data_IF_533052500706
#
_entry.id   IF_533052500706
#
_cell.length_a   1.000
_cell.length_b   1.000
_cell.length_c   1.000
_cell.angle_alpha   90.00
_cell.angle_beta   90.00
_cell.angle_gamma   90.00
#
_symmetry.space_group_name_H-M   'P 1'
#
loop_
_entity.id
_entity.type
_entity.pdbx_description
1 polymer ?
#
# COMPACT_ATOMS: atom_id res chain seq x y z
N UNK A 1 -11.37 16.43 -17.95
CA UNK A 1 -9.63 16.02 -18.25
C UNK A 1 -9.00 14.74 -18.16
N UNK A 2 -8.81 13.75 -19.28
CA UNK A 2 -8.34 12.88 -18.33
C UNK A 2 -7.02 13.10 -17.87
N UNK A 3 -6.24 12.59 -16.88
CA UNK A 3 -5.14 12.79 -16.00
C UNK A 3 -4.45 11.92 -16.86
N UNK A 4 -3.32 11.75 -16.76
CA UNK A 4 -2.67 10.66 -17.13
C UNK A 4 -1.66 10.09 -15.33
N UNK A 5 -1.90 8.40 -15.74
CA UNK A 5 -2.09 7.84 -14.44
C UNK A 5 -0.34 8.31 -13.85
N UNK A 6 0.74 8.14 -14.66
CA UNK A 6 1.97 8.53 -14.46
C UNK A 6 2.14 10.10 -13.77
N UNK A 7 1.42 11.21 -14.26
CA UNK A 7 1.83 12.13 -13.87
C UNK A 7 1.08 12.84 -12.89
N UNK A 8 -0.16 11.94 -12.07
CA UNK A 8 -0.40 11.64 -10.95
C UNK A 8 0.31 10.70 -10.15
N UNK A 9 1.12 9.67 -10.22
CA UNK A 9 1.74 9.00 -9.91
C UNK A 9 2.60 10.19 -9.37
N UNK A 10 3.59 10.75 -10.14
CA UNK A 10 4.49 11.82 -10.11
C UNK A 10 4.08 12.76 -8.89
N UNK A 11 3.07 13.44 -9.11
CA UNK A 11 2.61 14.00 -8.03
C UNK A 11 1.94 13.74 -6.52
N UNK A 12 1.79 12.74 -6.70
CA UNK A 12 1.37 11.67 -5.36
C UNK A 12 2.86 11.97 -4.52
N UNK A 13 4.15 11.01 -5.51
CA UNK A 13 5.43 11.16 -4.90
C UNK A 13 6.23 12.26 -4.47
N UNK A 14 5.44 13.05 -5.19
CA UNK A 14 5.91 14.67 -4.67
C UNK A 14 5.14 15.00 -3.37
N UNK A 15 3.95 14.74 -3.23
CA UNK A 15 3.10 15.10 -2.14
C UNK A 15 3.47 14.06 -0.50
N UNK A 16 4.04 12.93 -0.85
CA UNK A 16 4.72 12.31 0.06
C UNK A 16 5.76 12.41 0.83
N UNK A 17 6.50 13.01 -0.28
CA UNK A 17 7.81 13.71 0.23
C UNK A 17 7.98 14.69 0.78
N UNK A 18 6.80 15.95 0.52
CA UNK A 18 6.22 16.99 1.58
C UNK A 18 6.18 16.67 2.80
N UNK A 19 4.70 15.90 3.12
CA UNK A 19 4.51 15.52 4.16
C UNK A 19 5.58 15.18 4.89
N UNK A 20 6.73 13.83 4.45
CA UNK A 20 7.28 13.43 4.89
C UNK A 20 8.36 14.37 5.85
N UNK A 21 8.99 15.56 4.90
CA UNK A 21 9.49 16.77 5.29
C UNK A 21 8.94 17.45 6.51
N UNK A 22 7.40 17.56 6.26
CA UNK A 22 6.61 18.63 7.47
C UNK A 22 6.31 17.68 8.48
N UNK A 23 6.48 16.15 8.93
CA UNK A 23 6.57 15.78 9.55
C UNK A 23 8.07 15.25 10.31
N UNK A 24 9.18 15.82 9.40
CA UNK A 24 10.13 15.66 10.36
C UNK A 24 10.79 16.88 10.72
N UNK A 25 10.26 18.24 10.36
CA UNK A 25 10.71 19.44 10.68
C UNK A 25 9.35 19.99 11.64
N UNK A 26 8.52 19.23 12.48
CA UNK A 26 7.16 19.60 13.10
C UNK A 26 7.60 19.50 14.38
N UNK A 27 7.86 20.75 15.22
CA UNK A 27 7.94 21.11 16.63
C UNK A 27 6.84 20.77 17.82
N UNK A 28 6.25 19.64 17.42
CA UNK A 28 5.31 19.29 18.16
C UNK A 28 3.72 19.00 17.76
N UNK A 29 2.58 18.05 18.32
CA UNK A 29 1.73 17.46 18.09
C UNK A 29 0.53 18.12 16.96
N UNK A 30 0.85 19.70 16.80
CA UNK A 30 -0.20 20.71 16.37
C UNK A 30 0.42 21.83 15.48
N UNK A 31 1.11 21.31 14.67
CA UNK A 31 2.13 21.59 13.20
C UNK A 31 1.36 21.98 12.50
N UNK A 32 0.44 22.90 11.46
CA UNK A 32 -0.56 23.16 11.04
C UNK A 32 0.01 22.75 9.46
N UNK A 33 1.60 23.03 9.55
CA UNK A 33 2.27 22.88 8.13
C UNK A 33 1.98 20.93 7.62
N UNK A 34 2.14 19.99 9.19
CA UNK A 34 2.20 18.73 8.36
C UNK A 34 0.25 18.63 8.35
N UNK A 35 -0.59 18.87 8.87
CA UNK A 35 -1.97 19.34 8.34
C UNK A 35 -2.37 19.64 6.82
N UNK A 36 -1.63 20.70 6.44
CA UNK A 36 -1.51 21.34 5.30
C UNK A 36 -1.07 20.29 4.18
N UNK A 37 0.30 19.20 4.66
CA UNK A 37 0.46 18.76 3.68
C UNK A 37 -0.15 17.29 3.96
N UNK A 38 -0.81 16.73 4.64
CA UNK A 38 -2.21 15.49 4.50
C UNK A 38 -3.18 15.58 3.79
N UNK A 39 -3.59 16.81 3.90
CA UNK A 39 -4.69 17.52 3.11
C UNK A 39 -3.85 17.61 1.99
N UNK A 40 -3.27 18.14 1.29
CA UNK A 40 -2.34 17.98 0.11
C UNK A 40 -2.08 16.33 -0.50
N UNK A 41 -1.35 15.85 0.42
CA UNK A 41 -1.60 14.37 -0.14
C UNK A 41 -2.55 13.47 -0.33
N UNK A 42 -3.98 13.65 0.39
CA UNK A 42 -4.60 13.13 0.17
C UNK A 42 -5.53 13.56 -1.01
N UNK A 43 -5.76 14.89 -1.33
CA UNK A 43 -5.81 15.07 -2.81
C UNK A 43 -5.20 14.35 -3.70
N UNK A 44 -3.82 14.58 -3.53
CA UNK A 44 -3.13 13.86 -4.41
C UNK A 44 -3.29 12.63 -4.59
N UNK A 45 -3.78 11.72 -4.07
CA UNK A 45 -4.33 10.07 -3.58
C UNK A 45 -5.02 10.10 -4.59
N UNK A 46 -6.44 10.73 -4.35
CA UNK A 46 -7.39 10.83 -5.35
C UNK A 46 -7.55 11.03 -6.52
N UNK A 47 -6.41 12.06 -6.89
CA UNK A 47 -6.62 12.27 -8.73
C UNK A 47 -5.39 11.08 -8.84
N UNK A 48 -4.66 10.49 -7.99
CA UNK A 48 -3.86 9.13 -8.88
C UNK A 48 -5.09 8.30 -8.86
N UNK A 49 -5.54 7.91 -7.80
CA UNK A 49 -7.01 6.63 -8.16
C UNK A 49 -8.00 7.24 -8.86
N UNK A 50 -8.16 8.60 -9.23
CA UNK A 50 -8.80 9.09 -10.42
C UNK A 50 -8.60 8.27 -12.00
N UNK A 51 -7.27 8.79 -12.08
CA UNK A 51 -6.55 8.34 -13.20
C UNK A 51 -6.14 6.81 -13.07
N UNK A 52 -5.97 6.36 -12.43
CA UNK A 52 -5.78 4.88 -12.55
C UNK A 52 -7.06 3.83 -12.85
N UNK A 53 -7.99 4.28 -12.01
CA UNK A 53 -9.78 3.80 -12.68
C UNK A 53 -9.75 4.05 -14.12
N UNK A 54 -9.66 5.23 -14.97
CA UNK A 54 -9.93 5.85 -15.59
C UNK A 54 -9.41 5.08 -16.91
N UNK A 55 -8.16 4.93 -16.53
CA UNK A 55 -7.09 4.74 -17.28
C UNK A 55 -6.73 3.06 -17.76
N UNK A 56 -7.22 2.33 -16.74
CA UNK A 56 -7.01 0.89 -16.19
C UNK A 56 -8.36 -0.37 -15.52
N UNK A 57 -9.29 0.66 -14.92
CA UNK A 57 -10.29 0.17 -14.50
C UNK A 57 -9.62 -0.54 -13.14
N UNK A 58 -9.08 -0.05 -12.40
CA UNK A 58 -8.25 -0.82 -11.57
C UNK A 58 -8.34 0.30 -9.88
N UNK A 59 -8.87 0.06 -8.79
CA UNK A 59 -8.48 0.63 -8.17
C UNK A 59 -7.49 0.23 -6.67
N UNK A 60 -6.85 1.06 -6.05
CA UNK A 60 -5.80 0.65 -5.47
C UNK A 60 -6.22 -0.12 -4.03
N UNK A 61 -5.65 -0.65 -2.61
CA UNK A 61 -6.13 -1.54 -1.82
C UNK A 61 -6.10 -0.08 -0.87
N UNK A 62 -5.51 1.14 -0.92
CA UNK A 62 -5.05 2.00 -0.03
C UNK A 62 -6.33 2.93 -0.13
N UNK A 63 -6.91 3.26 1.39
CA UNK A 63 -7.55 4.01 2.16
C UNK A 63 -6.99 5.09 3.08
N UNK A 64 -7.98 6.69 2.49
CA UNK A 64 -7.75 7.56 3.09
C UNK A 64 -8.43 7.63 4.17
N UNK A 65 -7.85 7.94 5.16
CA UNK A 65 -8.67 8.17 7.04
C UNK A 65 -8.88 9.50 7.14
N UNK A 66 -9.95 10.01 6.79
CA UNK A 66 -10.68 11.49 6.87
C UNK A 66 -11.50 11.10 9.00
N UNK A 67 -10.38 11.96 9.42
CA UNK A 67 -11.12 11.98 10.69
C UNK A 67 -12.46 12.77 10.65
N UNK A 68 -13.27 11.77 10.88
CA UNK A 68 -14.81 12.42 10.76
C UNK A 68 -15.25 12.40 11.88
N UNK A 69 -14.71 13.16 13.31
CA UNK A 69 -15.13 13.52 14.00
C UNK A 69 -17.07 13.38 13.84
N UNK A 70 -17.66 12.19 14.60
CA UNK A 70 -18.89 11.53 14.59
C UNK A 70 -20.26 11.27 14.22
N UNK A 71 -19.87 10.06 13.45
CA UNK A 71 -20.83 9.57 12.97
C UNK A 71 -21.50 8.32 13.37
N UNK A 72 -22.46 8.41 14.27
CA UNK A 72 -23.10 7.34 14.88
C UNK A 72 -23.03 5.81 13.95
N UNK A 73 -22.17 4.91 14.13
CA UNK A 73 -22.81 3.48 13.75
C UNK A 73 -24.16 2.85 14.48
N UNK A 74 -25.33 3.17 14.20
CA UNK A 74 -26.76 2.76 14.48
C UNK A 74 -26.63 1.40 13.19
N UNK A 75 -25.87 0.37 13.93
CA UNK A 75 -26.36 -0.79 13.35
C UNK A 75 -27.14 -1.92 13.89
N UNK A 76 -28.31 -1.37 13.36
CA UNK A 76 -29.61 -2.49 14.28
C UNK A 76 -30.58 -2.64 12.94
N UNK A 77 -29.91 -3.42 12.22
CA UNK A 77 -30.70 -4.29 11.45
C UNK A 77 -30.43 -6.15 11.51
N UNK A 78 -31.90 -6.18 12.30
CA UNK A 78 -32.38 -7.49 12.43
C UNK A 78 -32.23 -8.27 11.46
N UNK A 79 -31.73 -9.16 10.79
CA UNK A 79 -32.10 -10.04 9.29
C UNK A 79 -31.62 -11.55 9.87
N UNK A 80 -33.33 -11.42 10.72
CA UNK A 80 -32.97 -13.15 10.84
C UNK A 80 -33.44 -13.82 10.21
N UNK A 81 -32.74 -14.32 8.95
CA UNK A 81 -33.20 -14.48 7.66
C UNK A 81 -33.92 -16.08 7.56
N UNK A 82 -34.92 -16.43 7.56
CA UNK A 82 -35.40 -18.02 7.28
C UNK A 82 -34.76 -18.89 6.41
N UNK A 83 -33.90 -19.85 6.65
CA UNK A 83 -32.95 -20.83 6.42
C UNK A 83 -34.25 -21.40 6.07
N UNK A 84 -34.42 -21.62 4.61
CA UNK A 84 -35.29 -22.99 4.03
C UNK A 84 -34.82 -23.62 2.08
N UNK A 85 -34.69 -24.61 2.69
CA UNK A 85 -33.97 -25.60 1.48
C UNK A 85 -32.92 -25.89 0.97
N UNK A 86 -32.59 -26.93 1.90
CA UNK A 86 -30.72 -27.53 1.42
C UNK A 86 -31.29 -28.73 -0.06
N UNK A 87 -31.65 -28.09 -1.45
CA UNK A 87 -31.64 -29.06 -2.49
C UNK A 87 -30.37 -29.49 -3.09
N UNK A 88 -29.96 -30.77 -2.58
CA UNK A 88 -28.71 -31.57 -2.96
C UNK A 88 -28.47 -31.53 -4.18
N UNK A 89 -26.73 -31.26 -4.64
CA UNK A 89 -26.06 -30.83 -5.75
C UNK A 89 -24.87 -32.34 -5.41
N UNK A 90 -25.33 -33.90 -5.87
CA UNK A 90 -24.15 -34.60 -5.69
C UNK A 90 -24.10 -35.03 -7.52
N UNK A 91 -22.97 -34.54 -8.06
CA UNK A 91 -22.58 -35.05 -8.85
C UNK A 91 -20.81 -34.58 -8.98
N UNK A 92 -19.57 -35.31 -8.82
CA UNK A 92 -18.37 -35.84 -9.01
C UNK A 92 -17.72 -34.98 -9.69
N UNK A 93 -16.49 -34.01 -9.12
CA UNK A 93 -15.63 -33.54 -9.52
C UNK A 93 -14.67 -34.07 -9.36
N UNK A 94 -13.66 -35.34 -9.88
CA UNK A 94 -12.50 -35.98 -9.58
C UNK A 94 -10.93 -34.78 -9.68
N UNK A 95 -10.60 -34.37 -8.56
CA UNK A 95 -9.47 -33.13 -8.76
C UNK A 95 -8.23 -33.75 -8.03
N UNK A 96 -7.94 -34.84 -9.06
CA UNK A 96 -6.51 -35.18 -8.74
C UNK A 96 -5.75 -34.57 -9.64
N UNK A 97 -5.33 -32.96 -9.71
CA UNK A 97 -4.62 -32.42 -10.18
C UNK A 97 -4.06 -30.79 -9.48
N UNK A 98 -4.03 -30.88 -8.02
CA UNK A 98 -3.69 -29.96 -7.23
C UNK A 98 -2.66 -30.00 -6.57
N UNK A 99 -1.45 -30.83 -6.90
CA UNK A 99 -0.23 -31.40 -6.39
C UNK A 99 0.55 -30.84 -7.76
N UNK A 100 0.86 -30.03 -8.38
CA UNK A 100 1.44 -29.45 -9.09
C UNK A 100 2.51 -28.79 -8.38
N UNK A 101 2.57 -28.96 -6.82
CA UNK A 101 3.48 -28.55 -5.82
C UNK A 101 4.81 -27.56 -6.67
N UNK A 102 4.45 -25.99 -6.40
CA UNK A 102 5.37 -25.05 -6.59
C UNK A 102 7.14 -25.79 -5.47
N UNK A 103 7.78 -26.26 -6.95
CA UNK A 103 9.26 -26.55 -6.22
C UNK A 103 9.83 -25.42 -6.28
N UNK A 104 10.01 -25.21 -4.81
CA UNK A 104 11.34 -24.13 -4.10
C UNK A 104 12.31 -23.89 -5.01
N UNK A 105 12.89 -22.39 -5.85
CA UNK A 105 14.12 -22.27 -6.17
C UNK A 105 15.13 -22.16 -5.09
N UNK A 106 15.77 -23.47 -4.46
CA UNK A 106 16.53 -23.68 -3.87
C UNK A 106 17.77 -23.03 -4.45
N UNK A 107 18.29 -22.09 -3.27
CA UNK A 107 19.37 -20.92 -3.34
C UNK A 107 20.81 -22.56 -4.18
N UNK A 108 21.66 -21.33 -4.72
CA UNK A 108 23.47 -21.63 -4.19
C UNK A 108 24.59 -20.82 -4.98
N UNK A 109 23.80 -20.09 -6.26
CA UNK A 109 24.85 -19.38 -7.12
C UNK A 109 25.30 -17.83 -6.93
N UNK A 110 25.28 -17.31 -5.84
CA UNK A 110 25.45 -15.92 -5.58
C UNK A 110 27.30 -15.91 -5.07
N UNK A 111 27.88 -16.67 -5.80
CA UNK A 111 29.76 -15.87 -5.82
C UNK A 111 29.69 -14.84 -5.80
N UNK A 112 30.21 -14.18 -4.22
CA UNK A 112 30.26 -12.82 -4.40
C UNK A 112 31.89 -13.12 -3.78
N UNK A 113 33.01 -13.21 -4.34
CA UNK A 113 34.29 -12.94 -4.66
C UNK A 113 34.62 -11.78 -5.10
N UNK A 114 34.98 -10.54 -4.41
CA UNK A 114 35.39 -9.93 -4.88
C UNK A 114 36.38 -9.14 -3.35
N UNK A 115 37.29 -10.02 -2.95
CA UNK A 115 38.20 -9.77 -2.16
C UNK A 115 38.88 -8.44 -2.48
N UNK A 116 38.39 -7.35 -1.82
CA UNK A 116 39.59 -6.00 -1.44
C UNK A 116 39.66 -5.73 -0.04
N UNK A 117 40.83 -6.09 0.96
CA UNK A 117 41.57 -5.75 1.84
C UNK A 117 42.23 -4.46 1.94
N UNK A 118 41.88 -3.05 2.71
CA UNK A 118 42.71 -2.15 2.93
C UNK A 118 42.38 -1.60 4.08
N UNK A 119 42.68 -2.54 5.13
CA UNK A 119 42.96 -2.02 6.42
C UNK A 119 44.54 -0.99 5.96
N UNK A 120 44.62 -0.22 6.42
CA UNK A 120 45.73 1.30 6.96
C UNK A 120 45.35 1.59 7.97
N UNK A 121 44.93 1.10 9.45
CA UNK A 121 44.92 2.21 10.06
C UNK A 121 46.27 2.76 10.10
N UNK A 122 46.76 4.41 10.33
CA UNK A 122 47.98 4.62 11.05
C UNK A 122 47.69 5.93 11.62
N UNK A 123 47.12 6.07 13.16
CA UNK A 123 47.50 6.44 13.90
C UNK A 123 49.14 6.52 14.24
N UNK A 124 49.51 7.87 14.03
CA UNK A 124 50.66 8.78 14.33
C UNK A 124 50.21 10.20 14.95
N UNK A 125 50.92 10.24 16.13
CA UNK A 125 51.15 11.75 16.90
C UNK A 125 51.77 12.52 16.20
N UNK A 126 51.66 13.95 16.13
CA UNK A 126 52.67 14.94 16.55
C UNK A 126 51.66 16.13 16.27
#
# INVERSE_FOLDING_TARGET
>A
MTVNPRVALDALVAALERHLEAAASSHGDNDHTVRAAYDALESAFERYEEALEEAFGEVTPLVVFRDEEDDDYDDDDDEDSDEDDEDSLDDDLDEQDFRAQYLGLDDEDYDEDSDEDDDTDDDEDD
#
